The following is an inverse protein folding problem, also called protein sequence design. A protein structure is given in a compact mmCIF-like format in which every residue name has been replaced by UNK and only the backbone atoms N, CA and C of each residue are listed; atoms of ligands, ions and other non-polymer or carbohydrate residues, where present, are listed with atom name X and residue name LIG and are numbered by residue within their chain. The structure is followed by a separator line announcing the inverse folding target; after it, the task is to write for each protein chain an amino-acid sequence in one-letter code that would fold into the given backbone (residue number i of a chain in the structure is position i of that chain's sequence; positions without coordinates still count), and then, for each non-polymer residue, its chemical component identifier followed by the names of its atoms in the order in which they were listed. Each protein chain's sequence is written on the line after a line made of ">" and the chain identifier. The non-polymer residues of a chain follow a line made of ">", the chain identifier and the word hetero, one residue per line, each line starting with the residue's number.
data_IF_995518594953
#
_entry.id   IF_995518594953
#
_cell.length_a   1.000
_cell.length_b   1.000
_cell.length_c   1.000
_cell.angle_alpha   90.00
_cell.angle_beta   90.00
_cell.angle_gamma   90.00
#
_symmetry.space_group_name_H-M   'P 1'
#
loop_
_entity.id
_entity.type
_entity.pdbx_description
1 polymer ?
#
# COMPACT_ATOMS: atom_id res chain seq x y z
N UNK A 1 -16.21 13.29 6.35
CA UNK A 1 -15.94 12.46 5.04
C UNK A 1 -15.67 11.36 5.53
N UNK A 2 -14.37 11.12 6.67
CA UNK A 2 -15.01 9.21 7.01
C UNK A 2 -15.95 9.30 7.59
N UNK A 3 -16.54 9.77 8.41
CA UNK A 3 -18.46 9.30 9.57
C UNK A 3 -19.06 9.09 8.17
N UNK A 4 -19.04 9.63 7.00
CA UNK A 4 -20.30 9.69 6.03
C UNK A 4 -19.62 8.13 5.85
N UNK A 5 -18.61 7.62 4.96
CA UNK A 5 -18.15 6.53 4.51
C UNK A 5 -18.26 5.58 5.68
N UNK A 6 -17.91 5.40 6.77
CA UNK A 6 -18.44 4.54 7.70
C UNK A 6 -20.10 4.52 7.79
N UNK A 7 -20.42 5.75 8.03
CA UNK A 7 -22.18 5.53 7.58
C UNK A 7 -22.88 5.00 6.73
N UNK A 8 -21.87 4.40 5.61
CA UNK A 8 -22.71 3.81 4.25
C UNK A 8 -21.87 2.40 4.50
N UNK A 9 -21.47 2.07 5.32
CA UNK A 9 -20.78 0.64 5.19
C UNK A 9 -19.86 0.54 4.47
N UNK A 10 -18.57 1.30 4.05
CA UNK A 10 -17.36 1.12 3.39
C UNK A 10 -16.40 1.72 4.29
N UNK A 11 -15.27 0.93 3.77
CA UNK A 11 -14.13 1.21 4.64
C UNK A 11 -13.01 1.52 3.66
N UNK A 12 -12.54 3.05 3.93
CA UNK A 12 -11.75 3.89 3.23
C UNK A 12 -10.24 3.30 3.57
N UNK A 13 -9.70 3.09 1.86
CA UNK A 13 -8.16 2.55 2.23
C UNK A 13 -7.41 2.88 1.73
N UNK A 14 -6.31 3.52 2.31
CA UNK A 14 -5.19 4.42 1.72
C UNK A 14 -4.15 3.59 1.60
N UNK A 15 -2.73 4.82 1.44
CA UNK A 15 -1.83 3.70 1.01
C UNK A 15 -0.38 4.45 1.93
N UNK A 16 -0.16 3.95 2.34
CA UNK A 16 1.62 4.55 2.96
C UNK A 16 3.13 4.32 1.89
N UNK A 17 2.74 3.92 0.92
CA UNK A 17 3.49 3.51 -0.20
C UNK A 17 3.45 3.97 -1.25
N UNK A 18 3.39 5.15 -2.31
CA UNK A 18 3.37 5.55 -3.28
C UNK A 18 4.33 5.43 -4.49
N UNK A 19 4.08 5.00 -5.34
CA UNK A 19 5.23 4.51 -6.50
C UNK A 19 5.51 5.32 -7.38
N UNK A 20 4.58 6.93 -7.28
CA UNK A 20 4.29 7.46 -8.01
C UNK A 20 5.29 7.04 -9.97
N UNK A 21 4.41 6.31 -10.31
CA UNK A 21 4.75 5.42 -11.20
C UNK A 21 3.83 6.18 -12.50
N UNK A 22 3.27 7.49 -12.21
CA UNK A 22 2.71 8.12 -13.28
C UNK A 22 3.50 9.33 -13.66
N UNK A 23 4.63 9.32 -13.10
CA UNK A 23 5.28 10.75 -13.31
C UNK A 23 6.30 10.21 -14.60
N UNK A 24 6.60 8.75 -14.75
CA UNK A 24 6.81 7.81 -15.78
C UNK A 24 8.71 8.05 -15.86
N UNK A 25 9.21 8.42 -14.56
CA UNK A 25 10.71 8.43 -14.80
C UNK A 25 11.27 7.10 -14.67
N UNK A 26 11.16 5.84 -15.52
CA UNK A 26 11.69 4.73 -15.46
C UNK A 26 11.16 3.87 -14.40
N UNK A 27 11.97 2.26 -15.06
CA UNK A 27 11.18 1.11 -14.65
C UNK A 27 12.27 1.46 -12.74
N UNK A 28 13.56 1.90 -13.03
CA UNK A 28 14.47 1.83 -11.70
C UNK A 28 14.22 2.94 -11.00
N UNK A 29 13.44 3.69 -11.15
CA UNK A 29 13.00 5.09 -10.41
C UNK A 29 11.35 4.31 -9.20
N UNK A 30 10.53 3.34 -10.24
CA UNK A 30 9.75 2.88 -9.13
C UNK A 30 10.32 1.45 -8.36
N UNK A 31 11.15 0.93 -8.89
CA UNK A 31 11.58 -0.73 -7.74
C UNK A 31 12.24 0.04 -7.12
N UNK A 32 13.51 1.37 -6.68
CA UNK A 32 14.08 1.65 -5.56
C UNK A 32 13.40 2.26 -5.07
N UNK A 33 12.08 3.33 -5.26
CA UNK A 33 11.29 4.02 -4.92
C UNK A 33 10.50 3.01 -3.44
N UNK A 34 9.84 1.65 -4.12
CA UNK A 34 8.78 1.11 -3.63
C UNK A 34 9.81 -0.21 -2.68
N UNK A 35 11.02 -0.88 -3.23
CA UNK A 35 11.64 -1.37 -2.55
C UNK A 35 11.92 -1.31 -1.06
N UNK A 36 12.31 0.54 -1.29
CA UNK A 36 13.59 0.96 0.40
C UNK A 36 12.09 1.29 0.93
N UNK A 37 11.22 1.95 0.46
CA UNK A 37 10.05 2.09 1.61
C UNK A 37 8.94 1.16 2.17
N UNK A 38 8.55 -0.12 1.11
CA UNK A 38 8.05 -1.10 1.72
C UNK A 38 8.42 -1.49 2.75
N UNK A 39 7.44 -1.48 4.16
CA UNK A 39 7.63 -2.44 5.08
C UNK A 39 6.52 -3.49 5.64
N UNK A 40 6.37 -4.61 6.41
CA UNK A 40 5.55 -5.42 7.20
C UNK A 40 4.36 -4.50 6.60
N UNK A 41 3.36 -5.33 6.54
CA UNK A 41 1.83 -3.93 6.63
C UNK A 41 1.80 -2.86 5.63
N UNK A 42 2.36 -2.65 4.78
CA UNK A 42 2.39 -1.36 3.74
C UNK A 42 1.59 -1.82 2.57
N UNK A 43 0.62 -0.54 2.62
CA UNK A 43 0.04 -0.48 1.40
C UNK A 43 0.25 0.05 0.63
N UNK A 44 0.42 -0.77 -1.04
CA UNK A 44 1.14 0.15 -2.01
C UNK A 44 0.49 0.78 -3.27
N UNK A 45 0.45 1.74 -3.60
CA UNK A 45 -0.57 2.81 -4.63
C UNK A 45 0.30 2.19 -5.82
N UNK A 46 -0.05 1.73 -7.17
CA UNK A 46 0.05 1.85 -8.40
C UNK A 46 -1.52 2.04 -9.43
N UNK A 47 -1.06 2.61 -10.90
CA UNK A 47 -2.08 2.59 -11.38
C UNK A 47 -1.67 1.54 -12.26
N UNK A 48 -2.60 0.93 -12.79
CA UNK A 48 -2.63 0.21 -13.84
C UNK A 48 -2.60 0.57 -15.28
N UNK A 49 -2.79 1.97 -15.21
CA UNK A 49 -2.30 2.66 -16.92
C UNK A 49 -0.73 2.90 -16.55
N UNK A 50 0.26 2.95 -15.73
CA UNK A 50 1.81 3.74 -15.28
C UNK A 50 2.61 2.73 -16.66
N UNK A 51 3.12 3.38 -17.46
CA UNK A 51 4.04 2.99 -18.67
C UNK A 51 4.34 2.52 -18.20
N UNK A 52 5.47 2.30 -16.89
CA UNK A 52 6.43 1.41 -16.47
C UNK A 52 6.10 0.79 -15.69
N UNK A 53 4.82 0.47 -14.89
CA UNK A 53 4.13 -0.32 -13.86
C UNK A 53 4.54 -1.94 -14.41
N UNK A 54 4.02 -2.12 -15.44
CA UNK A 54 3.62 -3.74 -15.60
C UNK A 54 5.58 -4.30 -15.65
N UNK A 55 6.15 -3.46 -16.44
CA UNK A 55 8.28 -3.80 -16.04
C UNK A 55 8.53 -3.62 -15.19
N UNK A 56 8.16 -2.86 -13.91
CA UNK A 56 8.79 -3.00 -12.93
C UNK A 56 8.69 -4.16 -11.84
N UNK A 57 7.01 -4.33 -11.73
CA UNK A 57 6.09 -5.41 -10.87
C UNK A 57 7.47 -6.31 -10.49
N UNK A 58 7.91 -6.96 -11.73
CA UNK A 58 8.57 -8.51 -11.23
C UNK A 58 9.41 -8.33 -10.63
N UNK A 59 10.57 -7.41 -10.58
CA UNK A 59 11.63 -7.41 -9.98
C UNK A 59 11.26 -6.53 -8.62
N UNK A 60 10.20 -5.77 -8.50
CA UNK A 60 9.70 -5.26 -6.80
C UNK A 60 8.99 -7.21 -6.16
N UNK A 61 8.14 -7.42 -6.79
CA UNK A 61 7.80 -8.60 -6.40
C UNK A 61 8.96 -9.87 -5.78
N UNK A 62 10.32 -9.78 -6.61
CA UNK A 62 11.43 -10.90 -6.37
C UNK A 62 11.96 -9.78 -5.16
N UNK A 63 12.39 -8.92 -5.00
CA UNK A 63 12.56 -8.44 -3.74
C UNK A 63 12.33 -8.35 -2.53
N UNK A 64 10.39 -8.64 -2.72
CA UNK A 64 9.99 -8.66 -1.30
C UNK A 64 9.57 -10.24 -1.36
N UNK A 65 9.79 -11.09 -2.07
CA UNK A 65 10.11 -12.67 -1.89
C UNK A 65 11.94 -13.19 -0.86
N UNK A 66 12.41 -11.99 -1.56
CA UNK A 66 14.02 -12.20 -1.21
C UNK A 66 13.91 -11.07 0.50
N UNK A 67 13.02 -10.65 0.94
CA UNK A 67 12.76 -10.02 2.00
C UNK A 67 11.86 -10.99 3.16
N UNK A 68 11.99 -12.13 2.98
CA UNK A 68 10.22 -12.52 3.50
C UNK A 68 8.68 -12.34 3.29
N UNK A 69 8.73 -10.92 2.73
CA UNK A 69 7.69 -10.05 2.69
C UNK A 69 6.55 -11.11 1.68
N UNK A 70 5.11 -10.99 1.87
CA UNK A 70 3.86 -11.44 0.89
C UNK A 70 3.15 -10.58 0.55
N UNK A 71 2.98 -10.94 -0.59
CA UNK A 71 1.84 -9.98 -1.03
C UNK A 71 0.53 -10.55 -0.69
N UNK A 72 -0.47 -9.80 -0.01
CA UNK A 72 -1.89 -10.42 0.27
C UNK A 72 -2.67 -9.69 -0.37
N UNK A 73 -4.02 -10.11 -0.66
CA UNK A 73 -5.29 -9.40 -0.45
C UNK A 73 -5.68 -7.68 0.71
N UNK A 74 -5.86 -6.90 0.47
CA UNK A 74 -6.01 -5.82 1.30
C UNK A 74 -7.22 -6.06 2.43
N UNK A 75 -8.11 -7.28 2.11
CA UNK A 75 -8.79 -7.97 3.18
C UNK A 75 -8.27 -9.28 4.38
N UNK A 76 -6.84 -9.45 4.04
CA UNK A 76 -5.96 -9.63 4.69
C UNK A 76 -4.53 -9.03 5.57
N UNK A 77 -5.16 -7.57 5.22
CA UNK A 77 -4.07 -6.67 5.85
C UNK A 77 -4.77 -5.50 6.43
N UNK A 78 -6.06 -5.43 6.59
CA UNK A 78 -6.36 -4.20 7.20
C UNK A 78 -7.07 -4.99 8.17
N UNK A 79 -7.09 -4.38 9.24
CA UNK A 79 -8.48 -4.02 10.90
C UNK A 79 -9.93 -3.60 10.39
N UNK A 80 -10.89 -4.36 10.68
CA UNK A 80 -12.23 -4.53 10.46
C UNK A 80 -13.20 -3.43 11.67
N UNK A 81 -12.43 -3.08 12.86
CA UNK A 81 -12.89 -2.83 14.17
C UNK A 81 -11.65 -2.23 15.03
N UNK A 82 -12.17 -1.47 15.77
CA UNK A 82 -10.93 -0.62 16.58
C UNK A 82 -9.67 -0.10 16.48
N UNK A 83 -10.09 0.15 15.23
CA UNK A 83 -8.35 1.25 14.78
C UNK A 83 -8.72 2.76 14.89
N UNK A 84 -7.53 3.11 14.92
CA UNK A 84 -7.41 4.95 14.04
C UNK A 84 -7.13 4.99 12.90
N UNK A 85 -7.19 5.58 11.66
CA UNK A 85 -6.54 5.87 10.24
C UNK A 85 -5.50 6.96 10.79
N UNK A 86 -4.29 7.36 10.71
CA UNK A 86 -3.04 8.44 11.17
C UNK A 86 -3.08 9.23 9.90
N UNK A 87 -2.09 10.39 9.97
CA UNK A 87 -2.51 11.07 9.20
C UNK A 87 -1.44 10.71 7.40
N UNK A 88 -0.97 9.87 7.68
CA UNK A 88 -0.29 8.94 6.01
C UNK A 88 -1.17 7.60 5.81
N UNK A 89 -2.66 7.75 6.41
CA UNK A 89 -3.54 6.61 5.66
C UNK A 89 -3.24 5.44 6.58
N UNK A 90 -2.54 5.11 7.57
CA UNK A 90 -1.98 4.07 8.03
C UNK A 90 -3.01 3.73 9.10
N UNK A 91 -3.54 2.07 9.31
CA UNK A 91 -4.03 1.96 10.00
C UNK A 91 -3.61 1.49 11.58
N UNK A 92 -3.84 2.01 12.68
CA UNK A 92 -3.31 1.43 13.60
C UNK A 92 -4.32 0.77 14.70
N UNK A 93 -4.43 -0.43 15.37
CA UNK A 93 -5.22 -1.31 15.81
C UNK A 93 -5.03 -0.92 17.28
N UNK A 94 -6.28 0.04 18.04
CA UNK A 94 -6.81 0.14 19.49
C UNK A 94 -6.80 -0.96 20.09
N UNK A 95 -5.77 -1.43 21.10
CA UNK A 95 -5.68 -2.39 21.81
C UNK A 95 -6.29 -2.24 22.73
N UNK A 96 -7.69 -2.71 23.20
CA UNK A 96 -8.28 -2.68 24.87
C UNK A 96 -7.38 -2.66 25.54
N UNK A 97 -7.46 -1.35 26.62
CA UNK A 97 -6.85 -1.70 27.71
C UNK A 97 -7.05 -3.17 28.54
#
# INVERSE_FOLDING_TARGET
>A
MLSTIAGLSYYAIQWDVDSLDWKERGIEDIVLRVTEKTRPGSIILFHNNGKYTAAALPLVLQNFKERNLHVVPISQLIFYESYIIDHEGRQHQIKGR
#
